data_IF_329445781673
#
_entry.id   IF_329445781673
#
_cell.length_a   1.000
_cell.length_b   1.000
_cell.length_c   1.000
_cell.angle_alpha   90.00
_cell.angle_beta   90.00
_cell.angle_gamma   90.00
#
_symmetry.space_group_name_H-M   'P 1'
#
loop_
_entity.id
_entity.type
_entity.pdbx_description
1 polymer ?
#
# COMPACT_ATOMS: atom_id res chain seq x y z
N UNK A 1 0.32 -17.85 2.67
CA UNK A 1 -0.93 -17.20 3.12
C UNK A 1 -1.80 -16.74 2.16
N UNK A 2 -2.87 -16.78 1.85
CA UNK A 2 -3.74 -16.84 1.44
C UNK A 2 -3.99 -15.12 0.82
N UNK A 3 -3.44 -14.61 -0.44
CA UNK A 3 -4.02 -13.26 -1.06
C UNK A 3 -5.89 -13.08 -0.76
N UNK A 4 -6.10 -12.11 -0.64
CA UNK A 4 -7.81 -11.67 -1.09
C UNK A 4 -7.77 -10.56 -1.46
N UNK A 5 -8.82 -10.84 -2.23
CA UNK A 5 -9.05 -9.64 -3.62
C UNK A 5 -9.74 -8.11 -2.43
N UNK A 6 -8.96 -7.30 -2.08
CA UNK A 6 -9.02 -5.65 -1.38
C UNK A 6 -9.94 -4.88 -2.79
N UNK A 7 -10.87 -4.16 -2.70
CA UNK A 7 -11.54 -3.20 -3.47
C UNK A 7 -11.68 -2.30 -2.59
N UNK A 8 -11.14 -1.30 -3.04
CA UNK A 8 -11.29 0.27 -2.48
C UNK A 8 -11.30 1.08 -3.03
N UNK A 9 -12.22 2.45 -2.69
CA UNK A 9 -12.08 3.97 -3.62
C UNK A 9 -10.62 4.42 -3.04
N UNK A 10 -10.44 5.28 -3.99
CA UNK A 10 -9.08 6.11 -3.70
C UNK A 10 -9.36 7.09 -4.35
N UNK A 11 -8.63 8.11 -4.01
CA UNK A 11 -8.37 9.32 -4.57
C UNK A 11 -7.37 9.20 -6.53
N UNK A 12 -8.07 9.42 -7.39
CA UNK A 12 -7.30 9.49 -8.36
C UNK A 12 -5.64 9.80 -8.59
N UNK A 13 -5.78 11.00 -8.55
CA UNK A 13 -4.67 11.34 -7.97
C UNK A 13 -3.36 10.54 -7.31
N UNK A 14 -3.50 10.68 -5.87
CA UNK A 14 -3.19 9.55 -5.52
C UNK A 14 -2.46 7.72 -5.87
N UNK A 15 -4.07 7.39 -6.88
CA UNK A 15 -3.47 6.24 -7.23
C UNK A 15 -2.54 6.32 -7.99
N UNK A 16 -2.42 7.53 -9.33
CA UNK A 16 -1.44 7.75 -10.12
C UNK A 16 -0.04 7.79 -9.38
N UNK A 17 0.14 8.68 -8.79
CA UNK A 17 1.67 8.93 -7.84
C UNK A 17 2.33 7.53 -7.20
N UNK A 18 0.96 6.58 -7.19
CA UNK A 18 1.38 5.29 -6.29
C UNK A 18 1.75 4.49 -7.94
N UNK A 19 0.88 4.31 -8.90
CA UNK A 19 1.73 3.65 -10.00
C UNK A 19 2.77 3.94 -10.68
N UNK A 20 3.20 5.40 -10.32
CA UNK A 20 4.82 6.06 -10.76
C UNK A 20 5.46 5.31 -9.92
N UNK A 21 5.70 5.41 -8.82
CA UNK A 21 6.24 4.93 -7.68
C UNK A 21 6.47 3.29 -7.95
N UNK A 22 5.53 2.71 -8.08
CA UNK A 22 5.58 0.90 -8.67
C UNK A 22 6.40 1.03 -9.27
N UNK A 23 6.06 1.63 -10.88
CA UNK A 23 7.04 1.68 -11.68
C UNK A 23 8.27 1.74 -11.35
N UNK A 24 8.89 2.80 -10.86
CA UNK A 24 10.30 3.31 -10.40
C UNK A 24 11.14 2.47 -9.61
N UNK A 25 9.96 1.69 -8.43
CA UNK A 25 10.59 0.30 -7.90
C UNK A 25 10.48 -1.11 -8.30
N UNK A 26 10.62 -0.93 -9.31
CA UNK A 26 9.81 -1.98 -10.05
C UNK A 26 8.73 -3.28 -9.26
N UNK A 27 7.94 -2.63 -8.54
CA UNK A 27 7.01 -3.39 -7.47
C UNK A 27 5.59 -2.95 -8.09
N UNK A 28 4.68 -3.96 -7.49
CA UNK A 28 3.23 -3.66 -7.85
C UNK A 28 2.64 -2.58 -6.49
N UNK A 29 1.70 -2.23 -7.21
CA UNK A 29 0.83 -0.96 -6.22
C UNK A 29 0.53 -1.69 -4.99
N UNK A 30 -0.35 -2.87 -4.65
CA UNK A 30 -0.10 -3.78 -3.70
C UNK A 30 1.13 -4.40 -3.00
N UNK A 31 1.97 -4.27 -3.32
CA UNK A 31 3.52 -4.63 -2.22
C UNK A 31 3.81 -3.20 -1.83
N UNK A 32 3.58 -1.77 -2.42
CA UNK A 32 3.55 -0.85 -1.71
C UNK A 32 2.19 -0.78 -0.46
N UNK A 33 1.16 -1.07 -1.41
CA UNK A 33 0.14 -0.76 -0.16
C UNK A 33 0.38 -1.89 1.14
N UNK A 34 0.72 -3.04 1.08
CA UNK A 34 0.62 -3.60 1.80
C UNK A 34 2.27 -3.31 3.13
N UNK A 35 3.34 -2.48 2.43
CA UNK A 35 4.11 -2.41 2.99
C UNK A 35 3.88 -0.93 4.04
N UNK A 36 3.20 0.01 3.70
CA UNK A 36 2.57 1.23 4.49
C UNK A 36 1.83 0.25 4.87
N UNK A 37 0.46 -0.04 4.77
CA UNK A 37 -0.01 -0.93 5.94
C UNK A 37 0.53 -1.16 7.11
N UNK A 38 1.39 -2.24 6.24
CA UNK A 38 1.96 -2.79 7.63
C UNK A 38 3.10 -2.24 8.38
N UNK A 39 3.59 -0.97 8.34
CA UNK A 39 4.08 -0.15 8.66
C UNK A 39 3.56 1.31 9.51
N UNK A 40 2.34 1.24 8.88
CA UNK A 40 1.37 2.09 9.81
C UNK A 40 0.94 1.21 10.88
N UNK A 41 0.37 -0.15 10.84
CA UNK A 41 -0.24 -1.27 11.59
C UNK A 41 1.00 -0.94 12.87
N UNK A 42 2.28 -1.65 12.59
CA UNK A 42 3.70 -1.39 13.47
C UNK A 42 3.68 -0.14 14.17
N UNK A 43 4.11 1.06 13.63
CA UNK A 43 4.06 2.61 14.32
C UNK A 43 2.42 2.52 15.43
N UNK A 44 2.07 2.11 15.17
CA UNK A 44 0.60 2.45 16.22
C UNK A 44 0.29 1.28 16.81
N UNK A 45 1.16 0.31 16.71
CA UNK A 45 1.07 -1.02 17.57
C UNK A 45 2.19 -0.79 18.93
N UNK A 46 3.06 -0.30 18.30
CA UNK A 46 3.71 0.31 19.83
C UNK A 46 3.80 1.39 20.74
N UNK A 47 2.55 2.03 20.51
CA UNK A 47 2.14 2.60 21.75
C UNK A 47 0.62 2.55 22.44
N UNK A 48 0.87 0.56 22.65
CA UNK A 48 0.01 0.70 24.23
C UNK A 48 0.88 0.19 25.45
#
# INVERSE_FOLDING_TARGET
>A
MSKIKFTTTIDENLLEQIKILAIKEKCSVASILEKLISDYLKSNSEGK
#
